data_IF_289141868735
#
_entry.id   IF_289141868735
#
_cell.length_a   1.000
_cell.length_b   1.000
_cell.length_c   1.000
_cell.angle_alpha   90.00
_cell.angle_beta   90.00
_cell.angle_gamma   90.00
#
_symmetry.space_group_name_H-M   'P 1'
#
loop_
_entity.id
_entity.type
_entity.pdbx_description
1 polymer ?
#
# COMPACT_ATOMS: atom_id res chain seq x y z
N UNK A 1 -11.83 10.56 -18.69
CA UNK A 1 -10.54 9.96 -19.06
C UNK A 1 -9.46 10.81 -18.11
N UNK A 2 -9.08 10.11 -17.59
CA UNK A 2 -7.84 10.70 -16.37
C UNK A 2 -6.71 11.09 -17.14
N UNK A 3 -6.27 12.29 -17.97
CA UNK A 3 -5.61 13.09 -18.09
C UNK A 3 -4.04 13.58 -17.64
N UNK A 4 -2.81 12.85 -18.17
CA UNK A 4 -1.52 13.34 -17.66
C UNK A 4 -1.47 14.87 -18.08
N UNK A 5 -1.72 15.67 -17.16
CA UNK A 5 -2.30 17.09 -17.75
C UNK A 5 -0.77 17.73 -18.54
N UNK A 6 0.41 16.84 -18.36
CA UNK A 6 1.85 17.28 -18.92
C UNK A 6 1.80 16.30 -20.00
N UNK A 7 2.11 17.16 -21.17
CA UNK A 7 2.70 16.17 -22.50
C UNK A 7 3.95 15.60 -22.60
N UNK A 8 3.54 14.61 -21.94
CA UNK A 8 4.95 13.45 -22.12
C UNK A 8 5.09 12.68 -23.30
N UNK A 9 6.11 12.05 -23.33
CA UNK A 9 6.45 11.08 -24.52
C UNK A 9 5.40 9.63 -24.01
N UNK A 10 4.64 9.18 -25.73
CA UNK A 10 3.37 8.13 -25.29
C UNK A 10 4.09 7.12 -23.85
N UNK A 11 5.10 6.80 -24.43
CA UNK A 11 5.76 5.77 -23.42
C UNK A 11 5.10 6.26 -21.84
N UNK A 12 5.62 6.95 -21.38
CA UNK A 12 5.55 7.89 -20.16
C UNK A 12 4.14 7.93 -19.82
N UNK A 13 2.87 7.41 -20.77
CA UNK A 13 1.66 7.58 -19.98
C UNK A 13 0.42 6.20 -19.58
N UNK A 14 1.37 5.16 -19.98
CA UNK A 14 0.70 3.54 -19.26
C UNK A 14 1.45 3.61 -18.40
N UNK A 15 0.86 3.04 -17.01
CA UNK A 15 1.21 2.13 -16.09
C UNK A 15 1.36 1.10 -15.58
N UNK A 16 1.07 0.36 -16.55
CA UNK A 16 0.90 -1.41 -16.31
C UNK A 16 0.90 -1.72 -17.80
N UNK A 17 1.75 -2.82 -18.12
CA UNK A 17 1.89 -3.16 -19.34
C UNK A 17 1.37 -5.01 -19.17
N UNK A 18 1.20 -5.65 -20.06
CA UNK A 18 0.63 -7.31 -20.11
C UNK A 18 1.96 -7.75 -20.31
N UNK A 19 2.08 -8.86 -19.71
CA UNK A 19 3.21 -9.95 -20.35
C UNK A 19 3.51 -10.10 -22.16
N UNK A 20 4.47 -10.01 -22.23
CA UNK A 20 4.80 -9.59 -23.57
C UNK A 20 4.52 -8.78 -24.73
N UNK A 21 4.19 -7.42 -23.71
CA UNK A 21 4.04 -5.59 -24.34
C UNK A 21 2.63 -5.43 -25.16
N UNK A 22 1.79 -6.45 -25.22
CA UNK A 22 1.03 -6.35 -26.35
C UNK A 22 -0.10 -5.82 -25.88
N UNK A 23 -0.36 -4.95 -24.48
CA UNK A 23 -1.53 -4.21 -23.83
C UNK A 23 -0.97 -3.50 -23.40
N UNK A 24 -1.20 -2.14 -22.95
CA UNK A 24 -0.58 -1.31 -22.02
C UNK A 24 -2.10 -0.03 -21.76
N UNK A 25 -1.75 -0.30 -20.01
CA UNK A 25 -2.93 0.69 -19.60
C UNK A 25 -3.00 1.62 -18.69
N UNK A 26 -3.39 2.51 -18.24
CA UNK A 26 -3.23 3.83 -16.75
C UNK A 26 -4.02 3.61 -16.14
N UNK A 27 -4.08 2.53 -15.42
CA UNK A 27 -4.73 1.64 -14.10
C UNK A 27 -4.08 2.88 -12.80
N UNK A 28 -2.92 3.21 -12.72
CA UNK A 28 -2.42 4.07 -11.49
C UNK A 28 -2.49 5.46 -11.74
N UNK A 29 -3.10 6.18 -10.84
CA UNK A 29 -2.96 7.87 -10.72
C UNK A 29 -2.89 8.39 -9.56
N UNK A 30 -2.19 9.29 -9.40
CA UNK A 30 -1.90 9.97 -8.12
C UNK A 30 -2.73 11.12 -8.12
N UNK A 31 -4.44 11.44 -7.38
CA UNK A 31 -4.77 12.46 -7.63
C UNK A 31 -4.64 13.67 -6.26
N UNK A 32 -4.14 15.27 -6.81
CA UNK A 32 -4.31 16.22 -5.88
C UNK A 32 -5.25 17.17 -5.99
N UNK A 33 -5.71 17.52 -5.02
CA UNK A 33 -6.82 18.85 -4.66
C UNK A 33 -6.02 19.79 -5.54
N UNK A 34 -7.53 20.47 -6.57
CA UNK A 34 -7.31 21.40 -7.62
C UNK A 34 -6.55 22.59 -6.73
N UNK A 35 -6.82 22.88 -5.64
CA UNK A 35 -5.97 24.11 -5.07
C UNK A 35 -4.45 23.79 -5.30
N UNK A 36 -3.88 22.93 -5.59
CA UNK A 36 -2.36 22.65 -5.56
C UNK A 36 -1.80 22.07 -7.08
N UNK A 37 -2.75 22.20 -7.86
CA UNK A 37 -2.25 21.80 -9.36
C UNK A 37 -1.67 22.89 -9.77
N UNK A 38 -1.17 24.16 -9.71
CA UNK A 38 0.00 24.97 -10.43
C UNK A 38 1.17 23.95 -9.49
N UNK A 39 1.12 23.99 -8.46
CA UNK A 39 2.78 23.04 -7.19
C UNK A 39 2.87 21.61 -8.36
N UNK A 40 1.96 20.75 -9.16
CA UNK A 40 2.75 20.38 -9.88
C UNK A 40 3.74 20.65 -11.37
N UNK A 41 4.83 20.28 -10.62
CA UNK A 41 5.89 20.22 -12.18
C UNK A 41 5.72 18.98 -13.08
N UNK A 42 5.76 18.02 -12.68
CA UNK A 42 5.76 16.93 -13.87
C UNK A 42 4.63 15.86 -12.93
N UNK A 43 4.52 15.05 -13.75
CA UNK A 43 4.13 13.54 -13.84
C UNK A 43 4.04 13.09 -14.92
N UNK A 44 4.42 11.48 -14.63
CA UNK A 44 4.62 10.47 -15.63
C UNK A 44 5.22 9.04 -15.04
N UNK A 45 4.86 8.21 -15.70
CA UNK A 45 4.97 7.06 -15.80
C UNK A 45 6.46 6.40 -15.47
N UNK A 46 7.47 5.89 -14.97
CA UNK A 46 8.81 5.44 -15.05
C UNK A 46 9.19 4.00 -15.50
N UNK A 47 8.76 3.64 -16.67
CA UNK A 47 8.81 2.50 -17.47
C UNK A 47 10.04 1.67 -17.52
N UNK A 48 11.29 2.04 -17.04
CA UNK A 48 12.79 1.20 -17.19
C UNK A 48 13.36 1.60 -16.09
N UNK A 49 12.34 1.46 -15.09
CA UNK A 49 12.52 0.66 -13.71
C UNK A 49 12.22 -0.60 -13.11
N UNK A 50 13.15 -1.11 -12.93
CA UNK A 50 13.20 -2.46 -12.60
C UNK A 50 12.96 -3.28 -11.33
N UNK A 51 11.09 -2.78 -11.21
CA UNK A 51 10.05 -3.60 -10.16
C UNK A 51 9.96 -4.71 -9.92
N UNK A 52 10.32 -5.88 -10.85
CA UNK A 52 9.90 -7.13 -10.92
C UNK A 52 7.99 -6.99 -11.20
N UNK A 53 7.95 -5.64 -11.43
CA UNK A 53 6.47 -6.17 -11.36
C UNK A 53 6.10 -5.51 -12.81
N UNK A 54 4.63 -6.27 -13.27
CA UNK A 54 3.55 -5.36 -14.42
C UNK A 54 3.13 -3.86 -14.40
N UNK A 55 3.95 -3.55 -13.12
CA UNK A 55 3.09 -1.99 -12.77
C UNK A 55 4.63 -1.68 -13.01
N UNK A 56 4.40 0.02 -13.63
CA UNK A 56 5.32 1.07 -14.15
C UNK A 56 4.78 1.69 -12.77
N UNK A 57 5.85 2.71 -12.28
CA UNK A 57 5.73 3.27 -10.88
C UNK A 57 5.20 4.28 -11.50
N UNK A 58 4.49 5.53 -11.13
CA UNK A 58 3.70 7.07 -11.15
C UNK A 58 4.68 7.70 -10.34
N UNK A 59 5.45 8.81 -11.21
CA UNK A 59 6.22 9.87 -10.40
C UNK A 59 5.55 11.16 -10.22
N UNK A 60 5.47 12.13 -9.55
CA UNK A 60 4.94 13.11 -9.39
C UNK A 60 6.05 14.49 -9.06
N UNK A 61 6.64 15.06 -9.86
CA UNK A 61 7.69 16.26 -8.98
C UNK A 61 6.54 17.57 -8.74
N UNK A 62 6.62 17.75 -7.28
CA UNK A 62 5.85 18.96 -7.15
C UNK A 62 6.60 19.66 -6.00
N UNK A 63 6.26 20.92 -5.70
CA UNK A 63 6.94 22.33 -5.30
C UNK A 63 5.86 22.83 -4.33
N UNK A 64 5.85 22.39 -3.23
CA UNK A 64 4.84 22.54 -1.92
C UNK A 64 5.60 22.61 -0.96
N UNK A 65 5.20 23.23 0.29
CA UNK A 65 5.22 23.17 1.54
C UNK A 65 5.02 22.87 2.43
N UNK A 66 5.83 21.48 3.21
CA UNK A 66 4.76 20.10 4.12
C UNK A 66 4.97 21.24 5.62
N UNK A 67 3.56 21.02 5.91
CA UNK A 67 3.09 21.24 7.40
C UNK A 67 3.68 19.87 8.24
N UNK A 68 4.35 19.68 8.71
CA UNK A 68 4.15 18.49 9.99
C UNK A 68 3.47 19.03 10.77
N UNK A 69 2.35 17.91 10.74
CA UNK A 69 0.94 17.59 11.89
C UNK A 69 1.73 16.58 12.51
N UNK A 70 1.25 17.45 13.79
CA UNK A 70 1.61 16.61 15.21
C UNK A 70 0.95 16.22 15.42
N UNK A 71 0.50 14.86 15.49
CA UNK A 71 -0.40 13.74 16.05
C UNK A 71 -0.33 13.90 17.43
N UNK A 72 -1.68 14.10 18.18
CA UNK A 72 -1.68 13.73 19.40
C UNK A 72 -1.36 12.00 19.95
N UNK A 73 -2.17 11.37 18.62
CA UNK A 73 -1.73 9.40 18.45
C UNK A 73 -0.96 9.40 18.15
N UNK A 74 -0.13 8.79 18.47
CA UNK A 74 1.11 7.89 18.31
C UNK A 74 0.20 6.56 17.41
N UNK A 75 0.90 6.80 16.26
CA UNK A 75 0.32 5.58 15.20
C UNK A 75 0.93 4.31 15.67
N UNK A 76 0.59 3.02 15.53
CA UNK A 76 0.92 1.52 16.34
C UNK A 76 1.29 1.30 14.65
N UNK A 77 2.94 1.21 15.39
CA UNK A 77 3.58 0.18 13.79
C UNK A 77 3.60 -1.17 14.66
N UNK A 78 3.27 -2.03 14.11
CA UNK A 78 3.86 -3.61 13.97
C UNK A 78 5.38 -3.87 13.53
N UNK A 79 5.67 -4.75 14.60
CA UNK A 79 7.19 -4.71 14.56
C UNK A 79 6.83 -6.73 13.54
N UNK A 80 6.78 -6.61 12.15
CA UNK A 80 6.34 -8.00 11.67
C UNK A 80 8.10 -8.48 11.51
N UNK A 81 9.05 -7.90 11.65
CA UNK A 81 10.01 -8.31 11.31
C UNK A 81 10.30 -9.61 12.48
N UNK A 82 9.96 -9.17 13.73
CA UNK A 82 9.81 -10.07 14.89
C UNK A 82 9.14 -11.96 14.52
N UNK A 83 8.35 -11.94 12.82
CA UNK A 83 7.82 -13.16 12.88
C UNK A 83 9.25 -13.48 12.24
N UNK A 84 10.39 -13.31 11.77
CA UNK A 84 11.21 -13.84 10.85
C UNK A 84 12.50 -13.86 11.56
N UNK A 85 12.55 -13.39 13.13
CA UNK A 85 13.26 -13.20 14.28
C UNK A 85 12.93 -14.04 15.42
N UNK A 86 11.74 -14.46 15.55
CA UNK A 86 11.35 -15.37 16.95
C UNK A 86 10.10 -16.18 16.45
N UNK A 87 10.65 -17.28 16.78
CA UNK A 87 10.44 -18.70 15.94
C UNK A 87 8.50 -18.91 17.09
N UNK A 88 8.53 -18.57 18.46
CA UNK A 88 8.23 -18.27 18.77
C UNK A 88 6.52 -17.74 18.45
N UNK A 89 6.99 -16.50 17.93
CA UNK A 89 5.92 -15.40 17.96
C UNK A 89 5.30 -16.11 16.28
N UNK A 90 5.98 -16.54 15.77
CA UNK A 90 4.98 -17.30 13.79
C UNK A 90 4.91 -18.18 14.69
N UNK A 91 5.01 -19.41 16.25
CA UNK A 91 4.31 -20.70 15.64
C UNK A 91 2.98 -19.63 16.66
N UNK A 92 3.01 -18.78 17.78
CA UNK A 92 1.84 -18.48 18.10
C UNK A 92 0.85 -17.60 17.33
N UNK A 93 1.67 -17.06 16.12
CA UNK A 93 0.83 -16.45 14.81
C UNK A 93 -0.01 -16.90 14.31
N UNK A 94 0.68 -18.46 14.04
CA UNK A 94 0.21 -19.25 12.68
C UNK A 94 -1.46 -19.99 13.46
N UNK A 95 -1.18 -20.48 14.98
CA UNK A 95 -1.88 -21.23 15.63
C UNK A 95 -3.09 -19.81 15.64
N UNK A 96 -3.03 -18.83 16.40
CA UNK A 96 -3.94 -17.97 16.02
C UNK A 96 -4.73 -17.52 15.06
N UNK A 97 -3.98 -17.31 14.12
CA UNK A 97 -4.74 -17.11 12.57
C UNK A 97 -5.62 -18.59 12.12
N UNK A 98 -5.00 -19.81 12.17
CA UNK A 98 -5.33 -20.83 12.04
C UNK A 98 -6.91 -21.11 12.61
N UNK A 99 -6.71 -20.97 14.60
CA UNK A 99 -8.30 -21.07 15.23
C UNK A 99 -9.01 -19.97 14.52
N UNK A 100 -8.36 -18.37 14.52
CA UNK A 100 -9.51 -17.95 14.18
C UNK A 100 -10.27 -18.04 12.73
N UNK A 101 -9.47 -18.40 11.43
CA UNK A 101 -9.80 -18.97 10.29
C UNK A 101 -10.90 -20.37 10.27
N UNK A 102 -10.56 -21.23 11.30
CA UNK A 102 -11.90 -22.47 11.87
C UNK A 102 -13.39 -22.06 12.15
N UNK A 103 -13.55 -20.78 13.17
CA UNK A 103 -14.21 -20.56 13.69
C UNK A 103 -15.06 -19.27 12.26
N UNK A 104 -14.16 -19.03 11.54
CA UNK A 104 -15.50 -18.33 10.13
C UNK A 104 -16.11 -19.05 10.14
N UNK A 105 -17.66 -19.15 10.53
CA UNK A 105 -18.75 -20.04 9.61
C UNK A 105 -19.03 -18.96 8.89
N UNK A 106 -19.48 -18.78 7.69
CA UNK A 106 -20.06 -17.99 6.50
C UNK A 106 -20.65 -16.97 7.75
N UNK A 107 -20.31 -15.52 7.88
CA UNK A 107 -21.07 -14.30 7.95
C UNK A 107 -22.17 -13.65 6.83
N UNK A 108 -23.41 -13.91 6.31
CA UNK A 108 -24.32 -13.55 5.62
C UNK A 108 -24.03 -12.34 5.31
N UNK A 109 -23.42 -11.22 6.01
CA UNK A 109 -23.65 -9.88 6.33
C UNK A 109 -22.09 -9.59 5.61
N UNK A 110 -21.07 -10.35 5.56
CA UNK A 110 -19.49 -9.60 5.05
C UNK A 110 -18.79 -10.75 3.95
N UNK A 111 -18.55 -10.33 3.04
CA UNK A 111 -17.70 -10.68 2.04
C UNK A 111 -16.56 -11.48 2.56
N UNK A 112 -16.26 -12.50 1.70
CA UNK A 112 -15.28 -13.49 2.29
C UNK A 112 -13.83 -12.41 2.42
N UNK A 113 -13.58 -11.76 1.82
CA UNK A 113 -12.41 -10.56 1.67
C UNK A 113 -12.54 -9.94 2.71
N UNK A 114 -13.49 -9.39 3.60
CA UNK A 114 -13.60 -8.88 4.91
C UNK A 114 -13.59 -9.48 6.07
N UNK A 115 -14.18 -11.00 5.92
CA UNK A 115 -13.90 -12.22 7.15
C UNK A 115 -12.52 -12.46 7.46
N UNK A 116 -11.64 -12.20 6.26
CA UNK A 116 -10.35 -12.44 5.99
C UNK A 116 -9.48 -11.64 6.87
N UNK A 117 -9.47 -10.74 6.18
CA UNK A 117 -9.12 -8.88 6.37
C UNK A 117 -9.04 -9.17 8.06
N UNK A 118 -10.42 -9.39 8.68
CA UNK A 118 -10.14 -9.00 10.25
C UNK A 118 -9.68 -10.18 10.88
N UNK A 119 -9.58 -11.20 10.12
CA UNK A 119 -9.32 -12.50 11.11
C UNK A 119 -7.65 -12.35 11.37
N UNK A 120 -6.66 -11.49 9.62
CA UNK A 120 -5.48 -11.32 10.17
C UNK A 120 -5.17 -9.91 10.69
N UNK A 121 -6.67 -9.10 10.55
CA UNK A 121 -5.35 -8.34 11.56
C UNK A 121 -5.89 -8.23 12.40
N UNK A 122 -6.47 -9.40 13.48
CA UNK A 122 -7.33 -9.48 15.21
C UNK A 122 -6.21 -10.38 15.00
N UNK A 123 -5.19 -11.16 14.63
CA UNK A 123 -4.17 -11.80 14.53
C UNK A 123 -2.74 -11.05 14.55
N UNK A 124 -2.43 -9.93 14.40
CA UNK A 124 -1.42 -9.23 14.34
C UNK A 124 -1.49 -8.65 15.64
N UNK A 125 -3.08 -7.71 15.86
CA UNK A 125 -3.20 -7.28 17.30
C UNK A 125 -2.71 -8.01 18.60
N UNK A 126 -3.29 -9.31 18.34
CA UNK A 126 -2.80 -10.02 19.19
C UNK A 126 -1.33 -10.95 20.07
N UNK A 127 -0.80 -11.11 18.69
CA UNK A 127 0.71 -11.90 19.00
C UNK A 127 1.64 -11.20 18.02
N UNK A 128 1.69 -9.79 17.21
CA UNK A 128 2.85 -9.12 16.81
C UNK A 128 2.80 -7.79 17.87
N UNK A 129 3.99 -7.79 18.47
CA UNK A 129 4.50 -6.50 19.10
C UNK A 129 4.23 -5.40 18.33
N UNK A 130 4.24 -4.36 19.17
CA UNK A 130 4.30 -3.14 18.44
C UNK A 130 5.68 -2.42 18.39
N UNK A 131 6.12 -1.74 17.45
CA UNK A 131 7.56 -1.01 17.88
C UNK A 131 7.30 -0.38 18.42
N UNK A 132 8.55 -0.04 19.54
CA UNK A 132 8.85 1.32 20.28
C UNK A 132 8.74 2.39 19.22
N UNK A 133 8.10 3.49 19.79
CA UNK A 133 8.74 4.63 19.48
C UNK A 133 9.92 5.43 20.10
N UNK A 134 11.41 5.57 19.23
CA UNK A 134 12.17 5.82 19.89
C UNK A 134 11.43 7.65 19.87
N UNK A 135 11.44 8.29 20.94
CA UNK A 135 11.20 9.92 21.15
C UNK A 135 12.73 10.20 21.01
N UNK A 136 12.75 11.19 19.78
CA UNK A 136 14.25 12.20 19.33
C UNK A 136 13.52 13.25 19.67
#
# INVERSE_FOLDING_TARGET
MIKFWFDNHPRKKYTWKSHGDKVSNMSDCIKINRRFRNAVLQCKSYSGADFGSDHNPVVYKIKIKLKKIKSEVARKIWNFVSLSQNDEIKVKYNVEVRNRFQLLTEDVNKSKCEIYRDAFIESVRKVIPVKEQRIV
#
